data_IF_469897321033
#
_entry.id   IF_469897321033
#
_cell.length_a   1.000
_cell.length_b   1.000
_cell.length_c   1.000
_cell.angle_alpha   90.00
_cell.angle_beta   90.00
_cell.angle_gamma   90.00
#
_symmetry.space_group_name_H-M   'P 1'
#
loop_
_entity.id
_entity.type
_entity.pdbx_description
1 polymer ?
#
# COMPACT_ATOMS: atom_id res chain seq x y z
N UNK A 1 18.87 -23.88 -6.01
CA UNK A 1 18.19 -23.35 -6.78
C UNK A 1 17.55 -23.93 -7.62
N UNK A 2 16.73 -23.28 -8.82
CA UNK A 2 16.28 -24.46 -10.53
C UNK A 2 15.97 -23.42 -10.91
N UNK A 3 15.66 -23.77 -12.51
CA UNK A 3 15.05 -23.42 -13.58
C UNK A 3 14.31 -22.79 -13.67
N UNK A 4 13.23 -21.82 -12.47
CA UNK A 4 12.78 -20.43 -11.92
C UNK A 4 13.81 -19.00 -11.71
N UNK A 5 14.51 -19.95 -10.70
CA UNK A 5 15.51 -18.96 -10.60
C UNK A 5 16.55 -18.41 -11.93
N UNK A 6 17.08 -19.51 -12.55
CA UNK A 6 17.94 -19.56 -13.86
C UNK A 6 17.05 -18.42 -14.83
N UNK A 7 15.73 -18.76 -14.90
CA UNK A 7 14.58 -18.02 -16.07
C UNK A 7 15.36 -16.46 -15.45
N UNK A 8 14.43 -16.20 -14.31
CA UNK A 8 14.21 -15.27 -13.58
C UNK A 8 15.72 -14.42 -13.36
N UNK A 9 16.88 -14.71 -13.76
CA UNK A 9 18.20 -14.14 -13.49
C UNK A 9 18.51 -13.68 -14.97
N UNK A 10 18.59 -14.54 -15.87
CA UNK A 10 18.43 -14.77 -17.39
C UNK A 10 17.47 -13.18 -17.73
N UNK A 11 15.92 -13.26 -17.28
CA UNK A 11 15.23 -11.99 -17.90
C UNK A 11 15.23 -10.73 -17.37
N UNK A 12 16.16 -10.66 -16.17
CA UNK A 12 16.81 -9.30 -15.23
C UNK A 12 18.06 -8.97 -15.43
N UNK A 13 18.95 -9.99 -16.22
CA UNK A 13 20.50 -9.61 -16.34
C UNK A 13 21.63 -10.20 -17.20
N UNK A 14 21.55 -9.37 -18.41
CA UNK A 14 22.39 -9.47 -19.65
C UNK A 14 23.62 -10.19 -19.40
N UNK A 15 24.50 -10.63 -18.63
CA UNK A 15 25.34 -11.32 -18.11
C UNK A 15 24.81 -12.56 -18.09
N UNK A 16 24.02 -12.86 -17.23
CA UNK A 16 23.46 -14.65 -17.28
C UNK A 16 22.56 -15.03 -18.41
N UNK A 17 22.11 -13.88 -19.13
CA UNK A 17 21.69 -14.48 -20.37
C UNK A 17 23.26 -15.07 -21.26
N UNK A 18 23.93 -13.99 -21.26
CA UNK A 18 25.33 -13.94 -21.98
C UNK A 18 26.12 -15.29 -21.43
N UNK A 19 25.97 -15.98 -20.76
CA UNK A 19 26.69 -17.16 -19.56
C UNK A 19 25.82 -18.20 -20.37
N UNK A 20 24.72 -18.26 -20.68
CA UNK A 20 23.49 -19.49 -21.45
C UNK A 20 24.46 -19.85 -22.70
N UNK A 21 24.62 -18.67 -22.93
CA UNK A 21 24.92 -19.04 -24.88
C UNK A 21 26.96 -19.25 -24.88
N UNK A 22 27.75 -18.70 -23.77
CA UNK A 22 29.37 -18.43 -23.84
C UNK A 22 29.45 -20.19 -22.93
N UNK A 23 29.15 -19.98 -22.07
CA UNK A 23 29.28 -21.12 -21.20
C UNK A 23 28.04 -21.99 -20.12
N UNK A 24 27.03 -22.25 -20.86
CA UNK A 24 26.03 -23.35 -20.41
C UNK A 24 26.02 -24.09 -19.30
N UNK A 25 27.08 -24.92 -19.32
CA UNK A 25 27.46 -26.01 -18.52
C UNK A 25 27.69 -24.95 -16.92
N UNK A 26 28.46 -23.65 -16.92
CA UNK A 26 28.53 -22.83 -15.86
C UNK A 26 27.20 -22.41 -15.13
N UNK A 27 26.21 -21.64 -16.16
CA UNK A 27 25.26 -21.50 -15.94
C UNK A 27 24.16 -22.91 -15.28
N UNK A 28 24.32 -23.90 -15.55
CA UNK A 28 23.85 -25.67 -15.31
C UNK A 28 24.32 -25.38 -14.17
N UNK A 29 25.54 -25.69 -13.22
CA UNK A 29 26.36 -25.62 -12.16
C UNK A 29 25.32 -24.46 -11.24
N UNK A 30 25.70 -23.28 -11.56
CA UNK A 30 24.93 -22.14 -10.75
C UNK A 30 23.44 -22.68 -10.05
N UNK A 31 22.74 -23.09 -11.42
CA UNK A 31 21.05 -22.96 -10.58
C UNK A 31 20.90 -23.99 -10.57
N UNK A 32 21.69 -25.66 -10.72
CA UNK A 32 21.50 -26.47 -10.33
C UNK A 32 20.75 -27.27 -11.06
N UNK A 33 20.60 -26.99 -12.35
CA UNK A 33 19.69 -27.29 -13.90
C UNK A 33 20.02 -28.49 -14.28
N UNK A 34 18.62 -29.76 -14.33
CA UNK A 34 19.53 -30.43 -15.10
C UNK A 34 19.57 -31.00 -16.65
N UNK A 35 19.88 -31.20 -17.78
CA UNK A 35 20.23 -31.10 -18.94
C UNK A 35 19.38 -30.99 -19.65
N UNK A 36 17.87 -31.48 -19.42
CA UNK A 36 16.20 -31.15 -19.57
C UNK A 36 15.99 -29.73 -19.71
N UNK A 37 16.09 -29.10 -18.34
CA UNK A 37 15.99 -27.64 -17.82
C UNK A 37 17.07 -26.96 -18.56
N UNK A 38 17.93 -27.24 -19.00
CA UNK A 38 19.42 -26.37 -19.68
C UNK A 38 18.93 -26.72 -21.02
N UNK A 39 18.62 -27.49 -22.14
CA UNK A 39 18.12 -27.87 -22.99
C UNK A 39 16.92 -26.69 -23.15
N UNK A 40 15.65 -26.60 -22.49
CA UNK A 40 14.41 -25.90 -22.70
C UNK A 40 15.43 -24.19 -22.50
N UNK A 41 16.46 -23.89 -21.30
CA UNK A 41 16.49 -22.81 -21.68
C UNK A 41 17.38 -22.08 -22.88
N UNK A 42 18.28 -23.04 -23.68
CA UNK A 42 19.01 -22.72 -24.42
C UNK A 42 18.41 -23.29 -25.77
N UNK A 43 17.24 -23.77 -25.61
CA UNK A 43 16.06 -23.69 -27.51
C UNK A 43 15.16 -22.47 -27.45
N UNK A 44 15.15 -21.89 -26.64
CA UNK A 44 14.52 -20.69 -26.71
C UNK A 44 15.64 -19.49 -27.28
N UNK A 45 14.58 -18.31 -28.10
CA UNK A 45 15.71 -17.69 -28.95
C UNK A 45 15.80 -16.17 -27.83
N UNK A 46 16.53 -15.62 -28.05
CA UNK A 46 16.83 -14.49 -27.24
C UNK A 46 16.00 -13.28 -27.28
N UNK A 47 15.49 -12.82 -28.19
CA UNK A 47 14.28 -12.22 -28.39
C UNK A 47 13.18 -12.82 -28.16
N UNK A 48 13.00 -14.31 -27.76
CA UNK A 48 11.41 -14.17 -26.70
C UNK A 48 12.59 -14.09 -25.13
N UNK A 49 13.54 -14.08 -24.85
CA UNK A 49 13.52 -13.47 -23.46
C UNK A 49 13.39 -12.06 -22.84
N UNK A 50 13.49 -11.48 -24.49
CA UNK A 50 13.69 -9.87 -24.04
C UNK A 50 12.12 -9.45 -24.21
N UNK A 51 11.43 -10.39 -24.86
CA UNK A 51 9.99 -10.07 -25.16
C UNK A 51 8.76 -10.42 -23.75
N UNK A 52 9.28 -11.50 -23.18
CA UNK A 52 8.69 -12.10 -21.98
C UNK A 52 9.41 -11.20 -20.85
N UNK A 53 10.89 -10.44 -20.24
CA UNK A 53 11.09 -10.12 -19.84
C UNK A 53 10.43 -8.25 -19.85
N UNK A 54 10.15 -7.98 -21.19
CA UNK A 54 9.05 -6.56 -21.01
C UNK A 54 7.66 -6.82 -20.81
N UNK A 55 7.18 -7.76 -21.04
CA UNK A 55 6.07 -8.56 -20.70
C UNK A 55 5.98 -8.50 -19.04
N UNK A 56 6.67 -9.24 -18.05
CA UNK A 56 7.11 -9.38 -17.09
C UNK A 56 6.83 -7.50 -15.90
N UNK A 57 7.78 -7.15 -16.76
CA UNK A 57 8.05 -5.37 -16.47
C UNK A 57 6.80 -4.99 -16.36
N UNK A 58 5.99 -5.15 -17.37
CA UNK A 58 4.56 -4.42 -18.02
C UNK A 58 3.67 -5.31 -17.04
N UNK A 59 3.72 -6.42 -16.69
CA UNK A 59 2.37 -6.80 -15.93
C UNK A 59 3.14 -6.33 -14.26
N UNK A 60 4.32 -6.39 -13.90
CA UNK A 60 4.97 -5.10 -12.08
C UNK A 60 4.34 -4.65 -12.23
N UNK A 61 4.70 -3.59 -13.61
CA UNK A 61 4.12 -1.91 -13.21
C UNK A 61 2.71 -1.81 -13.17
N UNK A 62 1.83 -2.31 -13.40
CA UNK A 62 0.32 -2.92 -14.26
C UNK A 62 0.07 -2.80 -12.26
N UNK A 63 0.25 -3.84 -11.79
CA UNK A 63 0.03 -4.55 -10.77
C UNK A 63 0.16 -3.87 -9.75
N UNK A 64 1.69 -2.90 -9.24
CA UNK A 64 2.07 -1.64 -8.65
C UNK A 64 1.24 -0.70 -8.21
N UNK A 65 0.61 0.35 -10.18
CA UNK A 65 -0.07 1.12 -10.26
C UNK A 65 -1.34 0.80 -10.28
N UNK A 66 -2.19 -0.65 -9.93
CA UNK A 66 -3.36 -0.81 -9.68
C UNK A 66 -3.65 0.02 -7.81
N UNK A 67 -2.36 -0.23 -7.23
CA UNK A 67 -2.27 0.30 -5.80
C UNK A 67 -1.63 1.95 -5.87
N UNK A 68 -0.36 1.70 -6.00
CA UNK A 68 0.04 3.18 -6.12
C UNK A 68 0.28 4.16 -7.39
N UNK A 69 -0.71 4.31 -8.19
CA UNK A 69 -0.78 4.87 -9.32
C UNK A 69 0.11 6.09 -9.88
N UNK A 70 0.03 7.23 -8.66
CA UNK A 70 0.68 8.67 -8.62
C UNK A 70 2.52 8.86 -8.56
N UNK A 71 2.53 7.21 -7.17
CA UNK A 71 3.73 6.82 -6.97
C UNK A 71 4.38 6.26 -8.16
N UNK A 72 3.96 5.41 -9.09
CA UNK A 72 4.36 4.66 -10.15
C UNK A 72 4.53 6.03 -11.46
N UNK A 73 3.91 6.76 -11.45
CA UNK A 73 3.28 7.73 -12.25
C UNK A 73 4.66 8.53 -12.15
N UNK A 74 5.33 8.86 -10.88
CA UNK A 74 6.39 9.71 -10.63
C UNK A 74 7.59 9.44 -10.52
N UNK A 75 7.44 7.80 -10.04
CA UNK A 75 9.12 6.99 -10.58
C UNK A 75 9.19 6.85 -12.13
N UNK A 76 8.14 7.00 -13.45
CA UNK A 76 8.32 6.48 -14.35
C UNK A 76 8.77 8.62 -15.12
N UNK A 77 8.26 9.21 -14.30
CA UNK A 77 8.86 10.77 -15.04
C UNK A 77 10.11 10.86 -14.73
N UNK A 78 10.16 10.75 -13.38
CA UNK A 78 11.32 11.49 -12.58
C UNK A 78 12.19 10.80 -11.90
N UNK A 79 12.17 9.47 -11.44
CA UNK A 79 13.21 8.45 -10.79
C UNK A 79 13.19 6.96 -11.71
N UNK A 80 13.53 6.96 -13.01
CA UNK A 80 13.14 5.99 -13.56
C UNK A 80 14.60 4.96 -13.22
N UNK A 81 15.63 5.15 -13.29
CA UNK A 81 16.44 4.05 -12.38
C UNK A 81 16.35 3.61 -11.30
N UNK A 82 15.30 4.57 -9.99
CA UNK A 82 14.69 3.22 -9.43
C UNK A 82 13.58 2.70 -9.63
N UNK A 83 13.20 2.53 -10.26
CA UNK A 83 12.16 1.95 -10.89
C UNK A 83 12.63 0.62 -11.25
N UNK A 84 13.46 0.89 -12.41
CA UNK A 84 14.37 -0.39 -12.64
C UNK A 84 15.19 -1.24 -11.62
N UNK A 85 15.87 -0.35 -11.10
CA UNK A 85 16.57 -1.16 -9.98
C UNK A 85 15.77 -1.91 -8.74
N UNK A 86 14.38 -1.57 -8.41
CA UNK A 86 13.02 -2.10 -7.73
C UNK A 86 13.12 -3.33 -8.53
N UNK A 87 12.57 -3.31 -9.56
CA UNK A 87 11.90 -4.30 -10.44
C UNK A 87 12.90 -5.56 -10.75
N UNK A 88 14.40 -5.64 -11.10
CA UNK A 88 15.28 -6.18 -11.10
C UNK A 88 15.22 -7.03 -10.10
N UNK A 89 15.00 -6.54 -8.77
CA UNK A 89 14.96 -7.29 -7.65
C UNK A 89 13.21 -8.10 -7.16
N UNK A 90 12.82 -7.84 -7.88
CA UNK A 90 11.35 -8.32 -7.55
C UNK A 90 10.98 -9.59 -8.52
N UNK A 91 11.05 -9.50 -9.58
CA UNK A 91 11.00 -10.33 -11.15
C UNK A 91 11.98 -11.45 -10.35
N UNK A 92 12.34 -12.06 -9.31
CA UNK A 92 12.99 -13.42 -9.24
C UNK A 92 12.27 -13.86 -8.07
N UNK A 93 11.49 -13.84 -7.84
CA UNK A 93 10.50 -14.77 -6.84
C UNK A 93 8.87 -14.96 -7.46
N UNK A 94 8.66 -16.56 -7.07
CA UNK A 94 7.13 -16.48 -7.31
C UNK A 94 6.21 -16.38 -6.18
N UNK A 95 5.68 -16.51 -6.16
CA UNK A 95 4.10 -15.14 -5.55
C UNK A 95 2.80 -16.12 -5.05
N UNK A 96 2.73 -16.30 -3.52
CA UNK A 96 1.48 -17.00 -3.45
C UNK A 96 0.26 -16.37 -3.57
N UNK A 97 -0.73 -17.26 -4.22
CA UNK A 97 -2.42 -16.73 -5.07
C UNK A 97 -2.72 -16.02 -3.96
N UNK A 98 -2.71 -16.02 -2.54
CA UNK A 98 -4.07 -15.66 -2.04
C UNK A 98 -4.02 -13.81 -1.92
N UNK A 99 -3.70 -12.90 -2.86
CA UNK A 99 -3.57 -11.62 -1.36
C UNK A 99 -4.24 -11.00 -3.45
N UNK A 100 -4.74 -10.04 -2.74
CA UNK A 100 -5.14 -8.83 -4.20
C UNK A 100 -4.30 -8.74 -4.84
N UNK A 101 -4.72 -8.49 -5.89
CA UNK A 101 -3.73 -7.87 -6.94
C UNK A 101 -3.04 -6.94 -7.40
N UNK A 102 -1.34 -7.07 -7.49
CA UNK A 102 -0.33 -6.18 -7.09
C UNK A 102 -0.48 -5.30 -5.67
N UNK A 103 -0.91 -5.54 -4.30
CA UNK A 103 -1.10 -5.33 -3.30
C UNK A 103 0.67 -5.78 -2.50
N UNK A 104 1.03 -7.38 -3.34
CA UNK A 104 2.21 -7.23 -2.14
C UNK A 104 3.64 -6.65 -3.17
N UNK A 105 3.03 -6.60 -3.98
CA UNK A 105 5.07 -5.66 -4.79
C UNK A 105 4.52 -4.32 -4.55
N UNK A 106 2.95 -3.62 -4.21
CA UNK A 106 3.35 -2.42 -4.03
C UNK A 106 3.75 -2.29 -2.55
N UNK A 107 3.14 -3.30 -1.60
CA UNK A 107 3.96 -3.20 0.07
C UNK A 107 5.79 -3.16 -0.44
N UNK A 108 6.30 -4.14 -1.13
CA UNK A 108 7.81 -4.30 -1.54
C UNK A 108 8.67 -3.22 -2.05
N UNK A 109 7.46 -2.36 -2.95
CA UNK A 109 8.10 -0.91 -3.51
C UNK A 109 7.98 -0.04 -2.15
N UNK A 110 6.89 -0.02 -1.50
CA UNK A 110 7.00 1.23 -0.27
C UNK A 110 8.21 0.73 0.84
N UNK A 111 8.39 -0.18 1.31
CA UNK A 111 9.40 -1.43 2.22
C UNK A 111 10.70 -0.87 1.12
N UNK A 112 11.20 -0.82 0.23
CA UNK A 112 12.18 -0.45 -0.53
C UNK A 112 12.66 0.94 -0.91
N UNK A 113 11.04 1.49 -1.00
CA UNK A 113 11.53 3.29 -1.19
C UNK A 113 12.01 3.78 0.37
N UNK A 114 11.36 2.62 0.79
CA UNK A 114 11.86 3.59 2.88
C UNK A 114 13.24 3.36 2.70
N UNK A 115 13.94 2.51 2.27
CA UNK A 115 16.04 2.41 2.13
C UNK A 115 16.02 3.09 1.46
N UNK A 116 15.47 4.27 0.31
CA UNK A 116 16.11 4.83 -0.51
C UNK A 116 15.96 6.24 -0.16
N UNK A 117 16.79 7.62 -0.09
CA UNK A 117 16.74 8.79 -0.04
C UNK A 117 16.24 9.57 -0.78
N UNK A 118 14.14 9.11 -1.02
CA UNK A 118 13.24 9.95 -1.57
C UNK A 118 11.96 9.84 -0.68
N UNK A 119 12.23 10.86 0.45
CA UNK A 119 11.36 10.64 1.69
C UNK A 119 9.41 11.15 1.01
N UNK A 120 9.86 12.03 0.30
CA UNK A 120 8.47 12.68 -0.19
C UNK A 120 7.65 11.36 -1.34
N UNK A 121 8.81 11.16 -1.70
CA UNK A 121 7.55 9.65 -2.87
C UNK A 121 7.63 8.42 -1.68
N UNK A 122 8.32 8.08 -0.67
CA UNK A 122 8.04 7.19 0.40
C UNK A 122 7.01 7.54 1.22
N UNK A 123 6.64 9.14 1.74
CA UNK A 123 5.56 9.17 1.98
C UNK A 123 4.21 9.41 1.36
N UNK A 124 4.27 9.34 0.00
CA UNK A 124 3.67 9.51 -1.03
C UNK A 124 2.51 7.97 -1.21
N UNK A 125 4.08 6.86 -1.08
CA UNK A 125 3.62 5.29 -1.48
C UNK A 125 3.20 4.66 -0.35
N UNK A 126 3.13 4.94 0.70
CA UNK A 126 2.71 4.72 2.38
C UNK A 126 1.28 5.44 2.16
N UNK A 127 1.31 6.58 1.51
CA UNK A 127 -0.14 6.60 1.51
C UNK A 127 -1.38 6.22 0.24
N UNK A 128 -0.74 6.14 -0.44
CA UNK A 128 -1.63 5.34 -1.98
C UNK A 128 -1.56 3.83 -0.91
N UNK A 129 -0.85 3.26 -0.75
CA UNK A 129 -0.76 1.92 0.17
C UNK A 129 -1.92 1.61 1.04
N UNK A 130 -2.13 2.59 2.16
CA UNK A 130 -2.70 2.81 3.03
C UNK A 130 -4.32 2.63 2.70
N UNK A 131 -4.42 3.76 1.87
CA UNK A 131 -5.66 3.53 0.91
C UNK A 131 -6.23 2.59 0.00
N UNK A 132 -5.09 2.06 -0.36
CA UNK A 132 -5.54 0.32 -1.58
C UNK A 132 -5.46 -0.52 -0.42
N UNK A 133 -4.96 -0.50 0.85
CA UNK A 133 -5.32 -1.60 1.99
C UNK A 133 -6.71 -1.88 2.16
N UNK A 134 -7.12 -0.31 2.68
CA UNK A 134 -8.10 -0.24 2.97
C UNK A 134 -9.72 -0.75 1.97
N UNK A 135 -9.29 0.12 0.71
CA UNK A 135 -9.96 -0.54 -0.68
C UNK A 135 -10.47 -2.10 -0.15
N UNK A 136 -9.41 -2.68 -0.14
CA UNK A 136 -9.01 -4.43 -0.31
C UNK A 136 -10.04 -5.16 1.27
N UNK A 137 -10.02 -4.31 2.05
CA UNK A 137 -10.04 -4.96 3.67
C UNK A 137 -11.68 -4.91 3.45
N UNK A 138 -11.60 -5.76 4.20
CA UNK A 138 -12.91 -7.05 4.22
C UNK A 138 -13.97 -6.37 5.65
N UNK A 139 -13.19 -6.46 6.53
CA UNK A 139 -13.81 -5.72 7.89
C UNK A 139 -14.43 -4.45 7.29
N UNK A 140 -13.57 -3.38 6.91
CA UNK A 140 -13.97 -2.25 7.05
C UNK A 140 -15.19 -2.22 5.49
N UNK A 141 -14.94 -3.63 4.41
CA UNK A 141 -16.61 -3.28 3.84
C UNK A 141 -17.96 -3.31 4.72
N UNK A 142 -17.46 -4.28 5.43
CA UNK A 142 -18.49 -4.71 6.32
C UNK A 142 -18.87 -3.63 7.31
N UNK A 143 -18.19 -3.05 8.06
CA UNK A 143 -18.03 -1.49 9.17
C UNK A 143 -18.48 -0.17 8.20
N UNK A 144 -18.44 -0.25 6.51
CA UNK A 144 -18.77 0.80 5.66
C UNK A 144 -20.39 0.50 5.48
N UNK A 145 -20.45 -0.69 5.37
CA UNK A 145 -22.26 -0.78 4.83
C UNK A 145 -23.07 -0.53 5.95
N UNK A 146 -22.98 -1.16 7.39
CA UNK A 146 -23.56 -1.32 8.64
C UNK A 146 -23.35 -0.02 8.97
N UNK A 147 -22.41 1.18 8.75
CA UNK A 147 -22.41 2.26 8.84
C UNK A 147 -23.83 3.58 8.35
N UNK A 148 -23.78 2.94 7.18
CA UNK A 148 -24.92 3.38 6.35
C UNK A 148 -26.19 2.77 6.16
N UNK A 149 -26.31 1.85 7.34
CA UNK A 149 -27.43 1.31 7.67
C UNK A 149 -27.86 2.22 8.72
N UNK A 150 -27.21 2.17 9.85
CA UNK A 150 -27.65 2.80 11.18
C UNK A 150 -27.46 4.59 11.45
N UNK A 151 -26.82 5.24 10.30
CA UNK A 151 -26.90 6.40 10.14
C UNK A 151 -28.86 7.42 10.50
N UNK A 152 -29.45 6.43 10.12
CA UNK A 152 -31.07 7.06 9.74
C UNK A 152 -31.29 6.43 10.86
N UNK A 153 -31.28 5.93 12.43
CA UNK A 153 -31.48 6.07 13.19
C UNK A 153 -31.77 6.85 14.36
N UNK A 154 -31.21 7.70 14.24
CA UNK A 154 -30.54 8.94 15.27
C UNK A 154 -30.76 8.26 16.50
N UNK A 155 -30.55 7.22 16.91
CA UNK A 155 -29.81 6.80 18.47
C UNK A 155 -28.54 7.33 18.63
N UNK A 156 -28.27 7.97 19.48
CA UNK A 156 -26.98 8.31 20.07
C UNK A 156 -26.25 7.11 20.98
N UNK A 157 -24.76 6.69 20.88
CA UNK A 157 -24.50 5.13 20.79
C UNK A 157 -24.55 5.43 22.73
N UNK A 158 -24.64 4.35 23.36
CA UNK A 158 -24.33 4.48 24.36
C UNK A 158 -23.55 3.01 24.67
N UNK A 159 -21.95 3.18 25.66
CA UNK A 159 -21.06 2.29 25.88
C UNK A 159 -19.70 2.63 25.23
N UNK A 160 -18.78 2.12 25.55
CA UNK A 160 -17.79 2.13 24.78
C UNK A 160 -17.14 2.10 23.76
N UNK A 161 -16.60 3.08 23.09
CA UNK A 161 -16.13 3.44 21.88
C UNK A 161 -15.25 2.59 21.05
N UNK A 162 -15.44 2.73 20.00
CA UNK A 162 -14.32 2.00 19.09
C UNK A 162 -14.29 2.56 17.88
N UNK A 163 -12.90 3.01 17.33
CA UNK A 163 -12.96 3.47 16.02
C UNK A 163 -13.51 3.01 15.24
N UNK A 164 -14.11 2.63 13.71
CA UNK A 164 -14.43 2.19 12.98
C UNK A 164 -13.12 1.89 12.25
N UNK A 165 -13.77 0.14 11.49
CA UNK A 165 -12.81 -0.48 11.08
C UNK A 165 -12.92 0.21 9.53
N UNK A 166 -13.84 0.83 9.27
CA UNK A 166 -13.57 1.87 7.91
C UNK A 166 -13.20 2.84 7.87
N UNK A 167 -12.43 3.02 9.29
CA UNK A 167 -11.23 4.60 9.03
C UNK A 167 -9.90 4.02 9.53
N UNK A 168 -9.28 4.95 9.33
CA UNK A 168 -7.77 4.27 9.76
C UNK A 168 -7.11 6.14 9.70
N UNK A 169 -6.45 6.32 10.95
CA UNK A 169 -5.32 7.57 10.95
C UNK A 169 -4.09 7.31 11.08
N UNK A 170 -3.59 7.78 9.91
CA UNK A 170 -2.25 7.99 9.58
C UNK A 170 -1.54 8.99 9.84
N UNK A 171 -0.04 8.51 9.85
CA UNK A 171 0.60 9.65 9.81
C UNK A 171 2.10 9.96 9.00
N UNK A 172 2.15 10.79 8.03
CA UNK A 172 3.07 11.22 7.39
C UNK A 172 3.99 12.35 7.90
N UNK A 173 5.46 12.17 7.13
CA UNK A 173 6.60 13.07 7.30
C UNK A 173 6.29 14.43 6.59
N UNK A 174 5.30 14.24 5.76
CA UNK A 174 5.39 15.18 4.08
C UNK A 174 4.01 15.10 4.30
N UNK A 175 3.27 16.54 3.41
CA UNK A 175 1.81 16.92 3.60
C UNK A 175 1.25 16.17 2.19
N UNK A 176 1.41 14.85 2.30
CA UNK A 176 0.73 14.00 0.92
C UNK A 176 -0.97 14.19 0.74
N UNK A 177 -1.52 15.13 1.39
CA UNK A 177 -3.20 15.52 0.95
C UNK A 177 -2.89 16.96 -0.11
N UNK A 178 -1.86 17.50 -0.16
CA UNK A 178 -1.08 18.88 -1.24
C UNK A 178 -1.43 18.02 -2.50
N UNK A 179 -1.23 16.50 -3.17
CA UNK A 179 -1.28 16.06 -4.02
C UNK A 179 -0.41 16.14 -5.05
N UNK A 180 -0.18 15.39 -6.18
CA UNK A 180 0.87 15.90 -6.80
C UNK A 180 1.17 17.25 -7.83
N UNK A 181 2.38 17.64 -7.71
CA UNK A 181 3.59 16.89 -8.28
C UNK A 181 4.17 16.19 -6.84
N UNK A 182 4.29 15.09 -6.43
CA UNK A 182 5.06 14.19 -5.49
C UNK A 182 6.40 14.94 -5.17
N UNK A 183 7.32 15.26 -6.03
CA UNK A 183 8.36 16.14 -6.12
C UNK A 183 8.46 17.60 -5.07
N UNK A 184 7.21 17.95 -4.93
CA UNK A 184 7.12 19.54 -4.26
C UNK A 184 6.17 19.61 -2.83
N UNK A 185 5.88 18.08 -2.73
CA UNK A 185 5.32 17.65 -1.13
C UNK A 185 6.03 18.50 -0.29
N UNK A 186 4.94 19.62 0.45
CA UNK A 186 5.48 20.23 1.89
C UNK A 186 5.60 19.32 3.04
N UNK A 187 6.94 19.64 3.84
CA UNK A 187 7.63 19.17 4.61
C UNK A 187 7.26 19.35 5.92
N UNK A 188 5.65 19.57 5.78
CA UNK A 188 4.94 19.29 6.99
C UNK A 188 4.57 18.03 7.76
N UNK A 189 4.71 17.53 8.90
CA UNK A 189 3.89 16.67 9.79
C UNK A 189 2.44 16.46 9.43
N UNK A 190 1.57 15.55 8.77
CA UNK A 190 0.35 16.05 8.60
C UNK A 190 -0.41 14.48 8.42
N UNK A 191 -1.31 14.40 10.08
CA UNK A 191 -2.46 13.56 9.98
C UNK A 191 -3.70 13.17 9.29
N UNK A 192 -3.96 12.43 9.12
CA UNK A 192 -4.59 12.33 7.87
C UNK A 192 -5.43 10.96 8.07
N UNK A 193 -6.97 10.90 8.59
CA UNK A 193 -7.88 10.22 8.36
C UNK A 193 -8.27 9.77 6.73
N UNK A 194 -8.34 8.37 6.68
CA UNK A 194 -8.34 7.65 5.61
C UNK A 194 -9.88 7.07 6.43
N UNK A 195 -11.38 7.46 5.29
CA UNK A 195 -12.24 6.83 5.43
C UNK A 195 -12.93 6.10 3.94
N UNK A 196 -13.28 4.63 4.64
CA UNK A 196 -13.80 4.04 3.25
C UNK A 196 -15.31 4.07 3.59
N UNK A 197 -16.47 4.59 2.07
CA UNK A 197 -17.57 4.99 2.15
C UNK A 197 -17.95 3.06 1.84
N UNK A 198 -19.50 2.99 2.46
CA UNK A 198 -20.03 1.90 1.40
C UNK A 198 -20.56 2.63 -0.03
N UNK A 199 -20.00 1.84 -0.86
CA UNK A 199 -20.33 2.00 -2.04
C UNK A 199 -19.77 2.90 -3.23
N UNK A 200 -18.75 3.59 -1.89
CA UNK A 200 -17.71 4.50 -2.84
C UNK A 200 -16.91 4.05 -3.48
N UNK A 201 -16.11 4.84 -4.86
CA UNK A 201 -15.49 4.14 -5.36
C UNK A 201 -14.14 4.39 -4.71
N UNK A 202 -13.91 5.36 -3.82
CA UNK A 202 -12.91 5.68 -3.77
C UNK A 202 -12.66 6.21 -2.03
N UNK A 203 -11.51 5.47 -1.42
CA UNK A 203 -11.37 5.98 -0.01
C UNK A 203 -11.25 7.05 0.38
N UNK A 204 -11.86 8.27 0.80
CA UNK A 204 -12.02 9.33 1.36
C UNK A 204 -10.97 10.22 2.23
N UNK A 205 -9.82 11.00 2.23
CA UNK A 205 -8.88 11.29 2.83
C UNK A 205 -9.19 13.03 3.55
N UNK A 206 -9.05 13.20 4.85
CA UNK A 206 -9.29 13.73 5.46
C UNK A 206 -8.17 14.77 6.08
N UNK A 207 -7.52 15.44 5.97
CA UNK A 207 -6.38 16.32 6.93
C UNK A 207 -7.27 16.71 8.46
N UNK A 208 -6.49 15.61 9.49
CA UNK A 208 -7.13 16.21 11.34
C UNK A 208 -5.74 16.46 11.65
N UNK A 209 -6.50 17.10 12.63
CA UNK A 209 -5.98 18.32 13.58
C UNK A 209 -5.32 17.09 14.85
N UNK A 210 -4.18 17.57 15.93
CA UNK A 210 -3.91 16.70 16.67
C UNK A 210 -4.85 16.28 18.24
N UNK A 211 -6.08 17.92 17.94
CA UNK A 211 -6.85 16.92 19.20
C UNK A 211 -7.70 15.84 18.28
N UNK A 212 -8.57 15.70 17.09
CA UNK A 212 -8.74 14.94 16.50
C UNK A 212 -8.34 13.64 16.80
N UNK A 213 -7.08 13.16 16.44
CA UNK A 213 -6.41 12.08 16.19
C UNK A 213 -6.40 11.72 17.50
N UNK A 214 -6.09 12.45 18.57
CA UNK A 214 -5.74 12.03 20.06
C UNK A 214 -7.77 11.31 20.58
N UNK A 215 -8.49 12.46 20.15
CA UNK A 215 -9.63 11.80 20.35
C UNK A 215 -10.15 10.17 20.01
N UNK A 216 -9.74 10.14 18.57
CA UNK A 216 -9.90 8.84 17.50
C UNK A 216 -9.21 7.88 18.88
N UNK A 217 -8.02 8.29 18.81
CA UNK A 217 -6.71 6.78 19.39
C UNK A 217 -7.09 6.59 20.61
N UNK A 218 -8.00 7.20 21.63
CA UNK A 218 -8.99 7.06 22.45
C UNK A 218 -9.78 6.11 22.55
N UNK A 219 -10.60 6.26 20.87
CA UNK A 219 -11.92 5.28 21.19
C UNK A 219 -11.58 3.79 20.59
N UNK A 220 -10.93 2.77 21.56
CA UNK A 220 -10.57 1.95 21.53
C UNK A 220 -11.12 0.80 21.97
N UNK A 221 -12.49 1.11 22.26
CA UNK A 221 -13.63 -0.06 22.43
C UNK A 221 -13.49 -0.35 24.25
N UNK A 222 -12.96 0.46 24.68
CA UNK A 222 -12.76 0.74 26.69
C UNK A 222 -13.70 2.01 26.57
N UNK A 223 -13.43 2.98 26.53
CA UNK A 223 -13.89 4.59 27.60
C UNK A 223 -15.44 4.88 26.12
N UNK A 224 -16.45 5.16 27.62
CA UNK A 224 -16.82 5.51 26.91
C UNK A 224 -16.99 7.29 26.70
N UNK A 225 -17.32 8.32 25.84
CA UNK A 225 -17.94 9.41 25.32
C UNK A 225 -17.58 10.46 26.47
N UNK A 226 -17.61 10.39 27.63
CA UNK A 226 -17.26 11.14 28.52
C UNK A 226 -15.53 11.40 29.20
N UNK A 227 -15.32 9.84 29.35
CA UNK A 227 -13.87 9.56 29.42
C UNK A 227 -13.01 10.00 28.13
N UNK A 228 -13.46 9.40 27.28
CA UNK A 228 -12.56 9.93 26.48
C UNK A 228 -12.88 11.57 26.27
N UNK A 229 -13.51 11.98 26.24
CA UNK A 229 -13.06 13.33 26.64
C UNK A 229 -12.43 14.44 27.69
N UNK A 230 -12.86 13.71 28.85
CA UNK A 230 -12.14 14.12 29.79
C UNK A 230 -10.63 13.55 29.60
N UNK A 231 -9.76 12.63 28.79
CA UNK A 231 -8.67 12.01 29.02
C UNK A 231 -7.86 12.85 28.16
N UNK A 232 -8.62 13.48 26.98
CA UNK A 232 -7.61 14.21 26.01
C UNK A 232 -7.00 15.34 26.02
N UNK A 233 -7.91 16.43 27.67
CA UNK A 233 -7.54 17.24 28.08
C UNK A 233 -7.76 18.90 27.20
N UNK A 234 -7.84 20.29 27.76
CA UNK A 234 -8.35 20.94 27.19
C UNK A 234 -9.47 21.33 26.85
N UNK A 235 -10.00 22.11 26.07
CA UNK A 235 -11.45 22.59 25.78
C UNK A 235 -12.46 21.38 25.77
N UNK A 236 -12.94 20.73 26.95
CA UNK A 236 -13.94 19.23 27.16
C UNK A 236 -15.15 19.57 25.96
N UNK A 237 -15.81 21.22 25.83
CA UNK A 237 -17.09 21.45 24.95
C UNK A 237 -16.57 20.91 23.82
N UNK A 238 -15.81 21.90 23.16
CA UNK A 238 -14.83 21.34 22.09
C UNK A 238 -14.81 19.97 21.17
N UNK A 239 -14.27 19.08 22.27
CA UNK A 239 -14.06 18.13 22.29
C UNK A 239 -14.75 16.98 22.21
N UNK A 240 -15.79 17.32 23.45
CA UNK A 240 -17.62 16.34 22.84
C UNK A 240 -18.24 16.57 21.40
N UNK A 241 -18.37 17.94 21.39
CA UNK A 241 -18.68 18.02 19.89
C UNK A 241 -18.14 17.56 18.60
N UNK A 242 -16.46 17.45 18.90
CA UNK A 242 -16.22 17.10 17.70
C UNK A 242 -16.26 15.14 17.96
N UNK A 243 -16.25 14.74 19.07
CA UNK A 243 -16.71 13.45 18.86
C UNK A 243 -18.27 12.92 18.63
N UNK A 244 -19.14 13.85 19.08
CA UNK A 244 -20.23 13.91 18.70
C UNK A 244 -20.18 14.04 17.01
N UNK A 245 -19.87 14.75 16.27
CA UNK A 245 -19.55 14.57 14.50
C UNK A 245 -18.77 13.37 14.03
N UNK A 246 -17.73 13.12 14.73
CA UNK A 246 -17.35 12.14 14.69
C UNK A 246 -17.93 10.54 14.16
N UNK A 247 -19.28 10.66 16.01
CA UNK A 247 -19.70 9.29 15.86
C UNK A 247 -20.96 9.47 14.80
N UNK A 248 -21.86 10.82 14.69
CA UNK A 248 -22.77 10.87 13.75
C UNK A 248 -22.02 10.44 11.67
N UNK A 249 -20.72 11.11 12.03
CA UNK A 249 -19.74 10.32 10.10
C UNK A 249 -19.70 8.80 10.24
N UNK A 250 -20.15 8.14 11.24
CA UNK A 250 -19.97 6.53 11.13
C UNK A 250 -18.61 6.27 11.63
N UNK A 251 -17.61 7.34 12.19
CA UNK A 251 -16.19 6.92 12.44
C UNK A 251 -16.00 6.23 13.64
N UNK A 252 -17.04 6.48 14.39
CA UNK A 252 -16.59 6.02 15.67
C UNK A 252 -18.21 4.98 16.35
N UNK A 253 -17.90 4.02 16.88
CA UNK A 253 -19.35 2.94 17.28
C UNK A 253 -19.03 2.66 18.74
N UNK A 254 -20.03 2.49 19.08
CA UNK A 254 -20.45 1.30 20.86
C UNK A 254 -19.66 0.46 20.62
N UNK A 255 -18.82 -0.31 21.49
CA UNK A 255 -18.67 -1.73 21.04
C UNK A 255 -20.21 -2.24 21.49
N UNK A 256 -20.55 -3.11 20.16
CA UNK A 256 -21.58 -4.52 20.64
C UNK A 256 -21.56 -5.55 21.33
#
# INVERSE_FOLDING_TARGET
MGVQDALAAMLVCEAESALLREDPVRLQRRYELSDAELAMLSGAALDGYRVTYTGVLGKLRSAVAACLPDTVAELLGGHRALWEEFARGVVRRPQPAARPFGMWESERLTAWLATQETPRLTAYARYELARATLVHDRDAALAARDAATVAGSGDRPAGALRLSAAARVETYTHDVTAGPPIGELPAVRTRVLLQRGWRAPVVRAYRISDGTAMLLARCDGTRDAAQVVAEVGGDHARAAETLAKLVLAGLVWPRS
#
